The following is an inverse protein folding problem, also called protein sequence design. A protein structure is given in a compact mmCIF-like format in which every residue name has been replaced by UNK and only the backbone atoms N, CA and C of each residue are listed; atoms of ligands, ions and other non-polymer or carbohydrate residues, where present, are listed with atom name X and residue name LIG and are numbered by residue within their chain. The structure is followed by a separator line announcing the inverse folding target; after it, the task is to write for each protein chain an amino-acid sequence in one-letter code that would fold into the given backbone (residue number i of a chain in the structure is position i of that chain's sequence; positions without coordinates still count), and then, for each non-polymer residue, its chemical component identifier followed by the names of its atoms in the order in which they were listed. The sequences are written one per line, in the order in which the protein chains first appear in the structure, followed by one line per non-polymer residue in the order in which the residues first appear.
data_IF_769472698549
#
_entry.id   IF_769472698549
#
_cell.length_a   1.000
_cell.length_b   1.000
_cell.length_c   1.000
_cell.angle_alpha   90.00
_cell.angle_beta   90.00
_cell.angle_gamma   90.00
#
_symmetry.space_group_name_H-M   'P 1'
#
loop_
_entity.id
_entity.type
_entity.pdbx_description
1 polymer ?
#
# COMPACT_ATOMS: atom_id res chain seq x y z
N UNK A 1 9.41 -2.52 13.91
CA UNK A 1 9.31 -4.05 12.94
C UNK A 1 9.70 -3.47 11.33
N UNK A 2 10.33 -4.36 10.79
CA UNK A 2 11.57 -4.12 9.46
C UNK A 2 11.57 -3.24 8.98
N UNK A 3 11.58 -1.83 9.13
CA UNK A 3 12.11 -0.54 8.82
C UNK A 3 11.57 0.20 7.77
N UNK A 4 10.78 -0.80 7.18
CA UNK A 4 10.09 -0.55 5.89
C UNK A 4 9.05 0.13 5.53
N UNK A 5 8.63 1.29 4.89
CA UNK A 5 7.58 2.41 4.43
C UNK A 5 6.79 2.11 3.30
N UNK A 6 5.53 1.84 3.87
CA UNK A 6 4.47 2.07 2.51
C UNK A 6 4.10 3.12 1.85
N UNK A 7 3.67 3.10 0.56
CA UNK A 7 3.09 4.73 -0.22
C UNK A 7 2.45 4.09 -0.69
N UNK A 8 1.21 4.96 -0.90
CA UNK A 8 0.15 5.01 -2.03
C UNK A 8 -0.08 6.27 -2.84
N UNK A 9 -0.50 5.73 -3.84
CA UNK A 9 -0.58 6.57 -5.12
C UNK A 9 -1.98 6.51 -5.21
N UNK A 10 -2.15 7.68 -5.80
CA UNK A 10 -3.93 7.89 -6.59
C UNK A 10 -4.31 7.14 -7.84
N UNK A 11 -3.32 6.45 -8.80
CA UNK A 11 -3.48 5.89 -9.75
C UNK A 11 -4.32 4.18 -8.99
N UNK A 12 -4.44 4.01 -7.96
CA UNK A 12 -4.97 2.69 -7.17
C UNK A 12 -3.69 1.74 -7.15
N UNK A 13 -2.12 2.13 -6.80
CA UNK A 13 -1.18 1.58 -6.65
C UNK A 13 -0.26 1.85 -5.60
N UNK A 14 -0.13 0.89 -4.85
CA UNK A 14 1.01 0.81 -3.70
C UNK A 14 2.08 0.12 -3.73
N UNK A 15 3.22 0.61 -2.51
CA UNK A 15 4.16 -0.58 -2.57
C UNK A 15 4.77 -0.36 -1.38
N UNK A 16 5.75 -1.25 -0.66
CA UNK A 16 6.27 -1.73 0.11
C UNK A 16 7.65 -1.07 -0.24
N UNK A 17 8.36 -0.27 0.36
CA UNK A 17 10.30 0.20 0.00
C UNK A 17 10.83 0.16 1.40
N UNK A 18 12.17 -0.08 1.19
CA UNK A 18 13.54 -0.59 2.20
C UNK A 18 13.76 1.02 1.72
N UNK A 19 13.91 1.78 2.92
CA UNK A 19 14.22 2.74 2.65
C UNK A 19 15.94 3.25 2.79
N UNK A 20 16.19 2.19 3.46
CA UNK A 20 17.94 1.56 3.83
C UNK A 20 18.50 1.18 2.74
N UNK A 21 17.97 0.37 1.71
CA UNK A 21 18.11 -0.30 0.49
C UNK A 21 17.81 0.45 -1.01
N UNK A 22 17.53 1.15 -0.51
CA UNK A 22 16.61 2.18 -1.67
C UNK A 22 15.98 1.57 -2.37
N UNK A 23 15.25 0.36 -2.19
CA UNK A 23 14.47 -0.37 -2.93
C UNK A 23 13.34 -0.81 -3.12
N UNK A 24 12.82 -0.77 -3.91
CA UNK A 24 10.94 -1.45 -3.70
C UNK A 24 11.31 -2.90 -3.53
N UNK A 25 10.86 -3.51 -2.56
CA UNK A 25 10.31 -4.76 -2.10
C UNK A 25 9.23 -5.24 -2.52
N UNK A 26 8.11 -4.66 -3.19
CA UNK A 26 6.93 -5.30 -3.13
C UNK A 26 6.09 -3.93 -3.66
N UNK A 27 5.47 -4.54 -5.08
CA UNK A 27 4.27 -3.32 -5.35
C UNK A 27 2.76 -4.02 -5.54
N UNK A 28 2.15 -3.39 -5.00
CA UNK A 28 0.30 -3.74 -4.93
C UNK A 28 -0.56 -4.04 -6.69
N UNK A 29 -0.66 -5.17 -6.35
CA UNK A 29 -1.71 -4.64 -7.84
C UNK A 29 -3.04 -3.44 -7.68
N UNK A 30 -3.15 -3.19 -8.49
CA UNK A 30 -4.03 -2.30 -8.53
C UNK A 30 -5.32 -2.03 -8.15
N UNK A 31 -5.96 -1.60 -7.05
CA UNK A 31 -7.01 -1.55 -6.33
C UNK A 31 -7.83 -0.11 -6.97
N UNK A 32 -9.47 -0.54 -6.77
CA UNK A 32 -10.26 -0.29 -7.52
C UNK A 32 -10.07 1.76 -7.95
N UNK A 33 -9.53 2.06 -6.91
CA UNK A 33 -9.51 3.64 -7.11
C UNK A 33 -8.28 4.04 -6.49
N UNK A 34 -8.33 5.33 -6.08
CA UNK A 34 -6.93 5.69 -5.50
C UNK A 34 -6.65 5.42 -3.92
N UNK A 35 -5.49 4.80 -3.68
CA UNK A 35 -5.68 4.45 -2.20
C UNK A 35 -5.43 5.70 -1.25
N UNK A 36 -6.52 5.99 -0.72
CA UNK A 36 -6.31 7.07 0.48
C UNK A 36 -5.67 7.21 1.10
N UNK A 37 -5.34 5.80 2.36
CA UNK A 37 -4.58 5.69 3.19
C UNK A 37 -4.16 3.83 3.59
N UNK A 38 -2.76 3.87 3.92
CA UNK A 38 -2.55 2.71 4.11
C UNK A 38 -2.34 2.48 6.04
N UNK A 39 -2.64 1.62 6.50
CA UNK A 39 -2.05 1.50 8.06
C UNK A 39 -1.55 -0.27 7.82
N UNK A 40 -0.09 -0.42 9.01
CA UNK A 40 -0.20 -1.96 9.08
C UNK A 40 -0.27 -2.39 10.48
N UNK A 41 -0.62 -3.52 11.18
CA UNK A 41 -1.12 -4.07 12.18
C UNK A 41 0.05 -4.08 12.63
N UNK A 42 -0.36 -3.43 14.61
CA UNK A 42 0.90 -3.75 15.42
C UNK A 42 1.77 -4.81 15.34
N UNK A 43 1.47 -6.13 15.14
CA UNK A 43 2.65 -6.81 15.07
C UNK A 43 3.20 -6.56 13.21
N UNK A 44 2.46 -6.36 12.75
CA UNK A 44 3.41 -6.23 11.14
C UNK A 44 2.76 -6.89 10.18
N UNK A 45 1.37 -8.14 10.19
CA UNK A 45 1.96 -9.20 9.42
C UNK A 45 0.77 -8.62 8.69
N UNK A 46 0.17 -7.62 8.86
CA UNK A 46 -1.28 -7.13 8.27
C UNK A 46 -1.18 -6.04 7.52
N UNK A 47 -1.51 -5.92 6.61
CA UNK A 47 -1.53 -4.25 5.89
C UNK A 47 -3.39 -3.75 5.65
N UNK A 48 -3.72 -2.91 6.21
CA UNK A 48 -4.91 -2.27 5.89
C UNK A 48 -4.54 -1.02 4.71
N UNK A 49 -5.70 -1.44 3.71
CA UNK A 49 -5.68 -0.58 2.48
C UNK A 49 -6.71 -0.23 2.25
N UNK A 50 -7.28 1.20 2.19
CA UNK A 50 -8.79 1.88 1.87
C UNK A 50 -8.35 2.81 0.42
N UNK A 51 -9.33 1.87 -0.57
CA UNK A 51 -9.28 2.79 -1.68
C UNK A 51 -10.68 3.36 -1.48
N UNK A 52 -10.66 4.43 -1.91
CA UNK A 52 -11.25 5.79 -2.08
C UNK A 52 -11.17 7.10 -3.14
N UNK A 53 -11.99 7.55 -3.81
CA UNK A 53 -11.47 8.14 -4.42
C UNK A 53 -11.76 9.49 -3.89
N UNK A 54 -10.35 10.28 -4.18
CA UNK A 54 -9.58 11.86 -3.87
C UNK A 54 -9.90 13.08 -4.33
N UNK A 55 -11.26 13.06 -5.06
CA UNK A 55 -11.58 14.06 -6.00
C UNK A 55 -10.35 15.02 -7.16
N UNK A 56 -9.58 13.90 -7.25
CA UNK A 56 -8.57 14.41 -7.91
C UNK A 56 -8.45 15.14 -9.37
N UNK A 57 -10.12 14.75 -10.13
CA UNK A 57 -10.43 15.13 -11.00
C UNK A 57 -12.13 15.89 -10.93
N UNK A 58 -12.30 16.46 -10.12
CA UNK A 58 -13.80 16.98 -9.73
C UNK A 58 -14.41 15.41 -9.30
N UNK A 59 -15.73 15.90 -8.83
CA UNK A 59 -17.01 15.27 -8.91
C UNK A 59 -17.15 13.88 -10.30
N UNK A 60 -16.42 13.16 -10.31
CA UNK A 60 -16.88 12.05 -11.38
C UNK A 60 -17.19 10.78 -11.12
N UNK A 61 -18.35 9.64 -11.87
CA UNK A 61 -18.29 8.23 -11.66
C UNK A 61 -17.16 7.92 -11.09
N UNK A 62 -16.96 7.01 -9.81
CA UNK A 62 -15.67 6.61 -9.15
C UNK A 62 -16.37 5.38 -8.84
N UNK A 63 -15.42 4.12 -8.85
CA UNK A 63 -15.80 2.83 -8.05
C UNK A 63 -16.26 3.11 -6.38
N UNK A 64 -16.68 2.43 -5.60
CA UNK A 64 -17.17 2.35 -4.50
C UNK A 64 -16.08 1.95 -3.29
N UNK A 65 -16.21 3.07 -2.20
CA UNK A 65 -15.26 3.01 -1.63
C UNK A 65 -14.91 1.35 -0.72
N UNK A 66 -13.95 1.27 -0.51
CA UNK A 66 -13.65 -0.30 0.13
C UNK A 66 -12.40 -0.34 1.04
N UNK A 67 -12.45 -1.10 1.65
CA UNK A 67 -11.43 -1.51 2.76
C UNK A 67 -10.49 -3.08 2.46
N UNK A 68 -9.54 -3.10 2.09
CA UNK A 68 -8.75 -4.67 2.21
C UNK A 68 -7.55 -5.12 2.76
N UNK A 69 -7.67 -5.85 3.28
CA UNK A 69 -7.27 -6.18 4.22
C UNK A 69 -6.19 -7.05 3.79
N UNK A 70 -4.89 -7.55 3.61
CA UNK A 70 -3.35 -7.85 3.34
C UNK A 70 -3.25 -8.80 4.15
N UNK A 71 -2.57 -9.55 4.46
CA UNK A 71 -1.29 -10.64 4.89
C UNK A 71 -0.47 -9.97 3.87
N UNK A 72 0.55 -9.37 5.22
CA UNK A 72 2.08 -9.30 4.58
C UNK A 72 3.50 -10.25 4.96
N UNK A 73 4.07 -10.46 4.43
CA UNK A 73 4.90 -12.00 4.26
C UNK A 73 6.48 -11.08 4.74
N UNK A 74 6.78 -11.98 5.67
CA UNK A 74 8.00 -11.46 5.64
C UNK A 74 9.19 -11.17 4.17
N UNK A 75 8.81 -11.80 3.07
CA UNK A 75 9.33 -11.95 1.97
C UNK A 75 9.37 -10.49 1.37
N UNK A 76 8.21 -9.93 1.41
CA UNK A 76 7.96 -8.56 1.26
C UNK A 76 8.39 -7.17 1.85
N UNK A 77 8.46 -7.49 3.40
CA UNK A 77 8.67 -6.72 4.04
C UNK A 77 10.73 -6.86 4.81
N UNK A 78 10.95 -7.48 4.77
CA UNK A 78 12.38 -7.77 5.15
C UNK A 78 13.35 -7.01 3.76
N UNK A 79 14.73 -6.65 4.42
CA UNK A 79 15.72 -6.06 3.33
C UNK A 79 15.74 -7.39 2.37
N UNK A 80 16.40 -7.56 1.44
CA UNK A 80 16.94 -8.54 0.61
C UNK A 80 18.75 -8.54 0.73
N UNK A 81 19.26 -9.49 1.34
CA UNK A 81 21.02 -9.90 2.26
C UNK A 81 21.08 -9.88 0.47
N UNK A 82 22.48 -9.11 0.10
CA UNK A 82 23.39 -8.74 -0.98
C UNK A 82 23.59 -9.98 -1.01
#
# INVERSE_FOLDING_TARGET
IHNTFATSSSDGFGSICDPFNKKRLCQFHRYPTSIASLAFSNDGTMLAITSSYMYEMDDTEHPEDGIFIRQVTDAETKPKSP
#
